data_IF_074318120171
#
_entry.id   IF_074318120171
#
_cell.length_a   1.000
_cell.length_b   1.000
_cell.length_c   1.000
_cell.angle_alpha   90.00
_cell.angle_beta   90.00
_cell.angle_gamma   90.00
#
_symmetry.space_group_name_H-M   'P 1'
#
loop_
_entity.id
_entity.type
_entity.pdbx_description
1 polymer ?
#
# COMPACT_ATOMS: atom_id res chain seq x y z
N UNK A 1 23.51 -15.42 19.07
CA UNK A 1 22.30 -14.78 19.10
C UNK A 1 21.16 -16.17 18.01
N UNK A 2 20.40 -16.53 18.43
CA UNK A 2 19.36 -17.60 17.68
C UNK A 2 19.07 -17.07 16.90
N UNK A 3 19.10 -17.12 15.73
CA UNK A 3 17.98 -15.89 14.52
C UNK A 3 16.70 -17.03 14.57
N UNK A 4 15.36 -16.74 15.05
CA UNK A 4 14.22 -17.04 14.86
C UNK A 4 14.01 -16.72 13.10
N UNK A 5 14.25 -18.39 12.91
CA UNK A 5 13.63 -19.12 11.93
C UNK A 5 12.51 -18.31 11.16
N UNK A 6 12.51 -17.19 10.37
CA UNK A 6 11.75 -16.61 9.76
C UNK A 6 10.63 -17.65 9.53
N UNK A 7 9.66 -17.88 9.50
CA UNK A 7 8.43 -18.49 9.16
C UNK A 7 7.65 -17.54 8.23
N UNK A 8 8.10 -18.11 6.80
CA UNK A 8 6.88 -17.58 5.64
C UNK A 8 5.81 -18.46 5.86
N UNK A 9 4.94 -17.34 5.72
CA UNK A 9 2.96 -18.49 5.63
C UNK A 9 3.08 -18.70 4.38
N UNK A 10 2.78 -19.87 3.62
CA UNK A 10 2.57 -20.54 2.16
C UNK A 10 1.42 -19.87 1.95
N UNK A 11 0.56 -19.78 2.77
CA UNK A 11 -1.27 -18.79 1.79
C UNK A 11 -1.06 -18.00 1.95
N UNK A 12 -0.08 -17.27 1.71
CA UNK A 12 -0.35 -15.67 1.94
C UNK A 12 0.15 -15.22 0.62
N UNK A 13 -0.56 -15.11 -0.56
CA UNK A 13 -0.23 -14.36 -2.01
C UNK A 13 -0.13 -12.97 -2.22
N UNK A 14 -0.70 -12.30 -1.51
CA UNK A 14 -0.80 -10.67 -1.36
C UNK A 14 -0.16 -10.32 0.30
N UNK A 15 0.66 -9.54 -0.18
CA UNK A 15 0.57 -8.59 1.35
C UNK A 15 0.39 -7.11 0.92
N UNK A 16 -0.39 -6.09 1.50
CA UNK A 16 -0.86 -4.61 1.19
C UNK A 16 -0.81 -4.05 2.23
N UNK A 17 -0.97 -2.53 2.42
CA UNK A 17 -0.98 -1.67 3.54
C UNK A 17 -2.50 -1.01 3.62
N UNK A 18 -2.71 -0.51 4.90
CA UNK A 18 -3.79 0.35 5.03
C UNK A 18 -3.35 1.00 5.30
N UNK A 19 -4.22 2.60 4.88
CA UNK A 19 -3.86 4.20 5.65
C UNK A 19 -5.21 4.31 5.66
N UNK A 20 -5.73 5.45 6.18
CA UNK A 20 -6.52 6.56 6.18
C UNK A 20 -7.91 6.48 5.15
N UNK A 21 -7.54 5.83 3.86
CA UNK A 21 -7.98 6.34 2.85
C UNK A 21 -8.09 4.69 2.74
N UNK A 22 -8.42 3.75 3.63
CA UNK A 22 -7.43 2.66 3.35
C UNK A 22 -7.12 1.62 2.08
N UNK A 23 -7.33 0.81 1.65
CA UNK A 23 -6.49 -0.14 0.75
C UNK A 23 -5.24 1.10 -0.03
N UNK A 24 -4.13 0.67 0.65
CA UNK A 24 -3.09 1.54 0.24
C UNK A 24 -2.28 0.13 -1.58
N UNK A 25 -2.47 0.61 -2.31
CA UNK A 25 -1.47 -0.53 -3.41
C UNK A 25 -0.55 0.56 -4.07
N UNK A 26 0.26 1.51 -3.62
CA UNK A 26 1.24 2.13 -3.99
C UNK A 26 2.70 1.16 -4.17
N UNK A 27 2.54 0.20 -3.05
CA UNK A 27 3.38 -0.70 -2.70
C UNK A 27 3.04 -2.16 -2.01
N UNK A 28 2.44 -2.92 -3.15
CA UNK A 28 2.09 -4.18 -2.60
C UNK A 28 3.31 -5.05 -2.75
N UNK A 29 2.77 -6.56 -2.10
CA UNK A 29 3.97 -7.87 -2.68
C UNK A 29 2.98 -8.85 -2.65
N UNK A 30 3.59 -9.07 -4.42
CA UNK A 30 2.51 -10.21 -4.94
C UNK A 30 3.16 -11.34 -5.24
N UNK A 31 3.04 -12.77 -4.66
CA UNK A 31 3.54 -14.25 -4.90
C UNK A 31 3.24 -14.35 -6.18
N UNK A 32 4.31 -15.27 -7.25
CA UNK A 32 3.85 -15.76 -8.26
C UNK A 32 3.31 -17.02 -7.96
N UNK A 33 2.27 -16.72 -8.69
CA UNK A 33 1.27 -18.14 -8.18
C UNK A 33 -0.03 -17.70 -9.50
N UNK A 34 -0.72 -19.05 -9.36
CA UNK A 34 -1.98 -19.28 -10.09
C UNK A 34 -2.87 -17.90 -9.38
N UNK A 35 -3.11 -17.61 -8.04
CA UNK A 35 -4.18 -17.52 -7.69
C UNK A 35 -4.07 -15.87 -7.73
N UNK A 36 -2.81 -15.24 -7.86
CA UNK A 36 -2.26 -13.73 -7.97
C UNK A 36 -2.38 -13.85 -9.72
N UNK A 37 -2.66 -14.82 -10.59
CA UNK A 37 -2.53 -14.57 -11.66
C UNK A 37 -4.28 -14.22 -12.32
N UNK A 38 -4.74 -14.88 -11.60
CA UNK A 38 -6.32 -15.22 -11.32
C UNK A 38 -6.84 -13.69 -10.58
N UNK A 39 -6.36 -12.82 -9.88
CA UNK A 39 -6.74 -12.31 -9.26
C UNK A 39 -6.51 -11.33 -10.22
N UNK A 40 -5.12 -10.68 -10.45
CA UNK A 40 -4.59 -9.51 -11.62
C UNK A 40 -5.54 -9.72 -12.93
N UNK A 41 -6.04 -11.26 -13.64
CA UNK A 41 -7.13 -11.12 -14.29
C UNK A 41 -8.19 -10.30 -14.09
N UNK A 42 -8.81 -10.54 -12.51
CA UNK A 42 -10.22 -9.95 -11.86
C UNK A 42 -10.10 -8.64 -12.11
N UNK A 43 -8.56 -7.75 -11.44
CA UNK A 43 -8.46 -6.55 -10.94
C UNK A 43 -8.78 -5.66 -12.70
N UNK A 44 -7.74 -6.20 -13.51
CA UNK A 44 -7.94 -5.33 -14.90
C UNK A 44 -8.89 -5.56 -15.31
N UNK A 45 -9.37 -7.01 -15.68
CA UNK A 45 -11.32 -6.98 -16.07
C UNK A 45 -10.72 -7.17 -17.52
N UNK A 46 -12.18 -7.16 -17.95
CA UNK A 46 -12.10 -6.54 -19.62
C UNK A 46 -11.79 -4.95 -19.70
N UNK A 47 -11.87 -4.50 -20.86
CA UNK A 47 -11.48 -3.25 -21.45
C UNK A 47 -12.67 -2.22 -21.65
N UNK A 48 -13.37 -2.58 -20.69
CA UNK A 48 -14.64 -1.41 -20.39
C UNK A 48 -15.00 -1.37 -18.61
N UNK A 49 -13.47 -1.75 -18.01
CA UNK A 49 -13.63 -1.47 -16.43
C UNK A 49 -14.15 -0.37 -15.71
N UNK A 50 -14.94 -0.30 -15.31
CA UNK A 50 -15.30 1.36 -14.81
C UNK A 50 -14.00 2.14 -14.49
N UNK A 51 -13.19 1.49 -13.81
CA UNK A 51 -12.10 1.99 -13.11
C UNK A 51 -10.80 2.41 -14.45
N UNK A 52 -11.06 1.98 -15.90
CA UNK A 52 -9.95 2.22 -16.88
C UNK A 52 -9.40 4.18 -16.92
N UNK A 53 -10.45 4.71 -16.43
CA UNK A 53 -10.70 6.53 -16.33
C UNK A 53 -10.51 6.95 -15.20
N UNK A 54 -10.07 5.89 -13.96
CA UNK A 54 -10.51 6.64 -12.85
C UNK A 54 -8.64 7.15 -12.08
N UNK A 55 -8.71 7.72 -11.61
CA UNK A 55 -7.27 8.74 -11.25
C UNK A 55 -6.48 7.94 -10.32
N UNK A 56 -7.48 6.84 -9.49
CA UNK A 56 -6.99 6.08 -8.77
C UNK A 56 -7.36 4.44 -9.45
N UNK A 57 -7.57 4.43 -10.75
CA UNK A 57 -8.06 3.15 -11.21
C UNK A 57 -7.46 1.60 -10.26
N UNK A 58 -6.31 2.11 -10.14
CA UNK A 58 -5.68 0.52 -9.71
C UNK A 58 -6.16 0.09 -8.08
N UNK A 59 -5.77 0.65 -7.62
CA UNK A 59 -6.03 0.89 -5.50
C UNK A 59 -7.59 0.91 -6.10
N UNK A 60 -8.82 1.19 -6.73
CA UNK A 60 -10.22 1.33 -6.44
C UNK A 60 -10.43 0.14 -7.04
N UNK A 61 -9.85 -0.25 -8.28
CA UNK A 61 -9.93 -2.26 -8.72
C UNK A 61 -9.66 -2.64 -7.77
N UNK A 62 -8.51 -2.97 -7.37
CA UNK A 62 -8.24 -3.81 -6.03
C UNK A 62 -8.95 -3.94 -4.65
N UNK A 63 -9.74 -2.79 -4.74
CA UNK A 63 -10.37 -2.33 -3.61
C UNK A 63 -11.67 -3.20 -3.49
N UNK A 64 -12.30 -3.08 -5.15
CA UNK A 64 -13.36 -4.05 -5.27
C UNK A 64 -13.51 -4.95 -5.56
N UNK A 65 -12.36 -5.68 -5.95
CA UNK A 65 -11.80 -7.18 -6.09
C UNK A 65 -11.71 -7.70 -4.88
N UNK A 66 -10.90 -7.32 -3.97
CA UNK A 66 -11.08 -7.76 -2.47
C UNK A 66 -11.99 -7.83 -1.57
N UNK A 67 -13.08 -6.60 -1.97
CA UNK A 67 -13.83 -6.81 -0.84
C UNK A 67 -15.34 -7.38 -1.24
N UNK A 68 -15.33 -7.08 -2.47
CA UNK A 68 -16.57 -7.46 -3.41
C UNK A 68 -17.73 -6.59 -3.20
N UNK A 69 -19.16 -7.55 -2.79
CA UNK A 69 -20.00 -6.72 -2.02
C UNK A 69 -19.48 -5.82 -0.27
N UNK A 70 -18.74 -6.01 -0.04
CA UNK A 70 -18.26 -5.64 1.18
C UNK A 70 -17.51 -4.34 1.07
N UNK A 71 -17.16 -3.39 -0.34
CA UNK A 71 -17.25 -2.67 -0.81
C UNK A 71 -17.58 -1.43 -0.22
N UNK A 72 -19.26 -1.14 0.36
CA UNK A 72 -19.92 -0.43 0.55
C UNK A 72 -19.83 0.09 2.82
N UNK A 73 -19.17 -1.23 2.89
CA UNK A 73 -18.56 -0.26 4.26
C UNK A 73 -17.18 0.64 3.90
N UNK A 74 -16.81 0.70 2.84
CA UNK A 74 -16.07 2.05 2.48
C UNK A 74 -16.88 3.65 2.94
N UNK A 75 -17.97 3.56 2.61
CA UNK A 75 -18.76 4.50 2.67
C UNK A 75 -19.23 4.87 4.15
N UNK A 76 -19.05 3.88 4.89
CA UNK A 76 -19.05 4.11 6.47
C UNK A 76 -18.35 4.58 7.30
N UNK A 77 -18.37 5.75 8.11
CA UNK A 77 -17.25 6.21 8.77
C UNK A 77 -16.64 4.79 9.86
N UNK A 78 -15.30 4.60 9.95
CA UNK A 78 -14.87 3.71 10.90
C UNK A 78 -15.45 4.27 12.55
N UNK A 79 -16.76 3.45 12.78
CA UNK A 79 -16.74 3.25 14.02
C UNK A 79 -15.49 2.61 14.71
N UNK A 80 -15.59 2.65 16.67
CA UNK A 80 -14.96 1.61 17.25
C UNK A 80 -15.62 0.56 17.30
N UNK A 81 -14.93 -0.52 17.21
CA UNK A 81 -15.67 -1.73 17.20
C UNK A 81 -15.70 -2.50 15.65
N UNK A 82 -15.43 -1.76 14.34
CA UNK A 82 -15.66 -2.23 13.11
C UNK A 82 -14.74 -3.43 13.05
N UNK A 83 -15.48 -4.86 12.36
CA UNK A 83 -14.59 -6.03 11.92
C UNK A 83 -13.83 -5.71 11.12
N UNK A 84 -12.18 -6.50 11.47
CA UNK A 84 -11.60 -6.65 10.20
C UNK A 84 -12.58 -6.48 8.69
N UNK A 85 -11.59 -5.62 8.05
CA UNK A 85 -12.31 -6.27 6.30
C UNK A 85 -12.22 -7.25 5.70
N UNK A 86 -12.94 -8.28 5.55
CA UNK A 86 -13.03 -8.93 5.41
C UNK A 86 -12.10 -9.46 4.25
N UNK A 87 -10.67 -9.08 4.03
CA UNK A 87 -10.10 -10.25 3.01
C UNK A 87 -9.95 -11.22 2.53
N UNK A 88 -10.03 -11.85 1.71
CA UNK A 88 -9.36 -13.57 1.25
C UNK A 88 -8.28 -13.76 1.97
N UNK A 89 -8.64 -15.10 2.50
CA UNK A 89 -7.36 -16.23 3.26
C UNK A 89 -5.91 -15.72 2.72
N UNK A 90 -5.44 -15.22 1.75
CA UNK A 90 -4.97 -15.33 1.08
C UNK A 90 -3.91 -13.96 0.61
N UNK A 91 -5.03 -13.19 1.43
CA UNK A 91 -4.63 -11.34 1.69
C UNK A 91 -3.67 -11.51 3.05
N UNK A 92 -2.87 -10.65 3.09
CA UNK A 92 -2.48 -9.60 4.65
C UNK A 92 -2.48 -8.46 4.10
N UNK A 93 -3.02 -7.67 5.31
CA UNK A 93 -2.74 -6.43 5.35
C UNK A 93 -1.66 -6.06 6.94
N UNK A 94 -0.91 -5.40 6.35
CA UNK A 94 0.05 -4.84 7.20
C UNK A 94 -0.01 -3.57 7.69
N UNK A 95 0.56 -3.08 9.24
CA UNK A 95 0.24 -1.39 8.88
C UNK A 95 1.35 -0.58 7.51
N UNK A 96 0.88 0.40 7.64
CA UNK A 96 1.47 0.83 6.63
C UNK A 96 2.94 1.47 6.61
N UNK A 97 3.22 1.63 7.88
CA UNK A 97 4.74 1.83 8.08
C UNK A 97 5.94 0.96 7.69
N UNK A 98 5.13 -0.40 8.01
CA UNK A 98 6.03 -1.67 7.59
C UNK A 98 6.57 -1.71 5.48
N UNK A 99 6.28 -1.53 5.22
CA UNK A 99 6.38 -1.19 3.80
C UNK A 99 5.75 -0.30 2.74
N UNK A 100 5.42 0.82 3.38
CA UNK A 100 4.88 1.92 2.54
C UNK A 100 4.59 3.07 3.37
N UNK A 101 5.98 3.35 4.36
CA UNK A 101 5.50 4.54 5.29
C UNK A 101 5.46 6.17 4.91
N UNK A 102 4.87 6.58 5.11
CA UNK A 102 4.58 8.10 4.11
C UNK A 102 5.79 8.90 4.48
N UNK A 103 5.94 9.90 4.08
CA UNK A 103 7.16 10.82 4.23
C UNK A 103 6.72 11.79 5.08
N UNK A 104 7.65 11.92 6.21
CA UNK A 104 7.04 12.58 7.73
C UNK A 104 6.48 14.26 7.19
N UNK A 105 6.74 14.89 5.88
CA UNK A 105 6.35 16.23 5.55
C UNK A 105 5.17 15.73 5.02
N UNK A 106 4.58 14.62 4.37
CA UNK A 106 3.33 14.84 4.33
C UNK A 106 1.88 13.95 5.16
N UNK A 107 3.30 13.15 6.27
CA UNK A 107 2.30 12.63 7.49
C UNK A 107 3.27 12.46 8.61
N UNK A 108 1.94 13.04 9.20
CA UNK A 108 2.66 13.81 11.13
C UNK A 108 2.05 12.55 12.18
N UNK A 109 1.19 11.15 11.58
CA UNK A 109 1.21 9.83 12.25
C UNK A 109 1.83 9.21 12.79
N UNK A 110 1.44 8.27 13.66
CA UNK A 110 3.12 6.84 13.47
C UNK A 110 2.81 6.26 11.86
N UNK A 111 2.77 7.04 10.71
CA UNK A 111 2.62 6.10 9.60
C UNK A 111 4.00 6.75 9.11
N UNK A 112 4.19 7.84 9.15
CA UNK A 112 5.41 8.38 9.00
C UNK A 112 6.50 7.89 8.70
N UNK A 113 7.54 7.95 7.88
CA UNK A 113 8.72 7.31 8.36
C UNK A 113 9.82 7.68 9.02
N UNK A 114 10.30 6.84 9.92
CA UNK A 114 11.42 7.16 10.74
C UNK A 114 12.64 6.20 10.79
N UNK A 115 13.50 5.98 11.28
CA UNK A 115 14.76 5.75 10.88
C UNK A 115 14.09 3.99 11.56
N UNK A 116 14.77 3.39 10.59
CA UNK A 116 14.94 1.34 11.20
C UNK A 116 13.60 1.07 10.77
N UNK A 117 12.87 2.09 9.87
CA UNK A 117 11.82 1.48 8.42
C UNK A 117 11.92 1.37 7.33
N UNK A 118 11.57 0.43 6.46
CA UNK A 118 12.42 0.00 5.29
C UNK A 118 12.38 0.79 4.36
N UNK A 119 11.00 1.16 3.55
CA UNK A 119 10.67 1.85 2.61
C UNK A 119 10.03 3.29 3.15
N UNK A 120 10.54 4.27 2.60
CA UNK A 120 10.12 5.89 2.67
C UNK A 120 9.02 5.84 1.30
N UNK A 121 7.91 6.05 1.47
CA UNK A 121 6.91 6.54 0.27
C UNK A 121 6.42 7.93 0.20
N UNK A 122 6.88 8.43 -1.32
CA UNK A 122 6.30 9.99 -1.60
C UNK A 122 5.35 9.96 -2.45
N UNK A 123 3.81 9.22 -1.67
CA UNK A 123 2.51 9.11 -2.01
C UNK A 123 2.15 10.51 -2.21
N UNK A 124 1.29 11.09 -3.14
CA UNK A 124 0.97 12.04 -3.75
C UNK A 124 1.72 13.15 -4.22
N UNK A 125 3.41 12.50 -4.13
CA UNK A 125 4.11 13.54 -4.58
C UNK A 125 4.60 13.35 -6.26
N UNK A 126 4.31 14.06 -7.18
CA UNK A 126 4.73 13.78 -8.58
C UNK A 126 5.77 14.14 -8.88
N UNK A 127 5.81 13.01 -9.05
CA UNK A 127 7.74 11.95 -9.68
C UNK A 127 7.94 13.09 -11.13
N UNK A 128 7.67 13.99 -11.22
CA UNK A 128 7.53 14.59 -13.34
C UNK A 128 8.57 15.62 -12.50
N UNK A 129 9.30 15.29 -11.38
CA UNK A 129 10.51 16.32 -11.25
C UNK A 129 11.94 16.32 -11.79
N UNK A 130 11.52 17.52 -12.07
CA UNK A 130 13.09 17.29 -13.16
C UNK A 130 14.12 17.21 -12.32
N UNK A 131 15.26 17.19 -13.11
CA UNK A 131 16.73 17.07 -12.17
C UNK A 131 17.29 17.96 -10.96
N UNK A 132 16.15 19.23 -10.59
CA UNK A 132 16.32 20.35 -10.01
C UNK A 132 15.54 19.90 -8.68
N UNK A 133 14.52 18.96 -8.89
CA UNK A 133 13.81 18.86 -7.50
C UNK A 133 14.23 17.35 -6.91
N UNK A 134 15.24 16.28 -8.02
CA UNK A 134 15.90 15.24 -7.17
C UNK A 134 16.82 16.07 -5.92
N UNK A 135 17.74 16.84 -7.32
CA UNK A 135 18.72 17.37 -6.08
C UNK A 135 18.60 18.07 -5.01
N UNK A 136 17.18 18.99 -5.13
CA UNK A 136 16.63 19.65 -3.83
C UNK A 136 16.48 18.56 -2.42
N UNK A 137 15.47 17.42 -2.95
CA UNK A 137 14.90 16.62 -2.11
C UNK A 137 16.75 15.88 -1.85
N UNK A 138 17.60 15.56 -2.89
CA UNK A 138 19.00 15.04 -1.88
C UNK A 138 19.82 15.76 -1.34
N UNK A 139 19.33 17.46 -1.49
CA UNK A 139 20.19 18.36 -0.64
C UNK A 139 19.62 17.89 0.88
N UNK A 140 18.58 18.33 0.94
CA UNK A 140 17.85 19.14 1.95
C UNK A 140 17.22 17.67 2.68
N UNK A 141 16.43 16.49 2.54
CA UNK A 141 15.59 15.62 2.82
C UNK A 141 16.93 14.79 3.65
N UNK A 142 17.72 13.67 2.91
CA UNK A 142 19.02 13.19 3.14
C UNK A 142 19.99 13.83 4.39
N UNK A 143 20.33 14.99 4.05
CA UNK A 143 21.00 15.67 5.32
C UNK A 143 20.71 16.10 6.30
N UNK A 144 19.42 16.82 5.97
CA UNK A 144 18.52 17.25 7.57
C UNK A 144 18.11 16.04 8.36
N UNK A 145 17.25 15.04 7.70
CA UNK A 145 16.35 13.90 8.39
C UNK A 145 17.08 12.45 7.76
N UNK A 146 18.12 12.49 7.12
CA UNK A 146 18.68 10.75 7.75
C UNK A 146 20.10 11.16 8.25
N UNK A 147 20.77 12.10 8.89
CA UNK A 147 21.66 11.66 9.84
C UNK A 147 22.92 10.86 8.34
N UNK A 148 22.96 10.92 7.02
CA UNK A 148 24.15 10.10 6.29
C UNK A 148 25.03 10.89 6.34
#
# INVERSE_FOLDING_TARGET
DGGAQLEVDPGVHLLLTEDSQMLNTAIFLMRSSSWSLDLLQRVWGPGDSPFVSHTWWEQAAFAQELLGKNHRLFAQPFAEGMQPLPYPPEVRVVPQFEINSYHPISCRSDEAWRRGRFVLSFNGAQSLSGPMVARVLHANYYELFCQL
#
